data_IF_925835647684
#
_entry.id   IF_925835647684
#
_cell.length_a   1.000
_cell.length_b   1.000
_cell.length_c   1.000
_cell.angle_alpha   90.00
_cell.angle_beta   90.00
_cell.angle_gamma   90.00
#
_symmetry.space_group_name_H-M   'P 1'
#
loop_
_entity.id
_entity.type
_entity.pdbx_description
1 polymer ?
#
# COMPACT_ATOMS: atom_id res chain seq x y z
N UNK A 1 -2.84 6.03 -12.41
CA UNK A 1 -2.18 5.14 -12.29
C UNK A 1 -0.83 6.23 -11.39
N UNK A 2 -0.52 5.97 -10.11
CA UNK A 2 -0.46 6.08 -9.14
C UNK A 2 1.74 6.93 -9.95
N UNK A 3 1.88 7.73 -10.35
CA UNK A 3 3.21 8.24 -10.77
C UNK A 3 4.20 7.62 -9.54
N UNK A 4 4.95 6.94 -9.41
CA UNK A 4 6.15 6.24 -8.59
C UNK A 4 7.44 7.03 -8.90
N UNK A 5 8.26 7.20 -8.08
CA UNK A 5 9.25 8.01 -7.69
C UNK A 5 10.38 7.79 -8.78
N UNK A 6 10.62 6.71 -9.48
CA UNK A 6 11.36 5.91 -10.53
C UNK A 6 10.88 4.77 -11.49
N UNK A 7 11.34 4.34 -12.45
CA UNK A 7 11.23 3.73 -13.34
C UNK A 7 11.27 2.30 -12.70
N UNK A 8 12.24 1.95 -11.94
CA UNK A 8 12.43 0.90 -11.14
C UNK A 8 11.51 0.36 -10.19
N UNK A 9 11.43 1.21 -9.63
CA UNK A 9 9.66 1.33 -8.76
C UNK A 9 8.96 0.85 -9.27
N UNK A 10 8.59 1.68 -10.13
CA UNK A 10 7.39 1.73 -11.26
C UNK A 10 7.04 0.18 -11.83
N UNK A 11 8.10 -0.32 -12.08
CA UNK A 11 7.99 -1.89 -12.28
C UNK A 11 8.13 -2.48 -11.67
N UNK A 12 8.61 -2.45 -10.08
CA UNK A 12 8.96 -3.36 -9.26
C UNK A 12 7.35 -3.26 -8.24
N UNK A 13 6.87 -2.21 -8.36
CA UNK A 13 5.10 -2.07 -7.77
C UNK A 13 3.84 -2.87 -8.78
N UNK A 14 4.32 -3.03 -9.58
CA UNK A 14 3.77 -3.66 -10.97
C UNK A 14 4.11 -5.28 -11.72
N UNK A 15 4.82 -5.87 -10.45
CA UNK A 15 5.01 -7.35 -11.23
C UNK A 15 4.36 -7.97 -11.26
N UNK A 16 3.99 -8.31 -12.90
CA UNK A 16 2.94 -9.65 -13.03
C UNK A 16 3.88 -10.70 -13.01
N UNK A 17 3.55 -11.95 -12.67
CA UNK A 17 4.11 -13.19 -12.87
C UNK A 17 2.49 -14.10 -13.37
N UNK A 18 3.59 -14.79 -15.00
CA UNK A 18 2.49 -15.98 -15.00
C UNK A 18 2.82 -17.19 -14.44
N UNK A 19 3.69 -17.50 -13.61
CA UNK A 19 3.35 -18.54 -12.55
C UNK A 19 2.71 -18.09 -11.15
N UNK A 20 2.30 -17.16 -10.83
CA UNK A 20 2.30 -16.90 -9.75
C UNK A 20 1.11 -15.91 -9.38
N UNK A 21 -0.12 -16.34 -9.38
CA UNK A 21 -1.68 -15.57 -8.97
C UNK A 21 -1.47 -14.52 -7.90
N UNK A 22 -0.89 -14.89 -6.61
CA UNK A 22 -0.58 -14.50 -5.25
C UNK A 22 0.57 -13.66 -5.50
N UNK A 23 1.02 -12.28 -5.23
CA UNK A 23 2.41 -11.56 -5.84
C UNK A 23 2.69 -11.79 -4.42
N UNK A 24 2.83 -12.47 -2.91
CA UNK A 24 3.44 -12.45 -1.71
C UNK A 24 3.86 -14.26 -2.01
N UNK A 25 3.88 -14.93 -2.87
CA UNK A 25 4.10 -16.12 -3.44
C UNK A 25 4.63 -16.24 -4.62
N UNK A 26 5.21 -15.17 -4.76
CA UNK A 26 6.46 -14.73 -5.93
C UNK A 26 7.38 -14.34 -5.58
N UNK A 27 8.98 -15.17 -5.07
CA UNK A 27 9.94 -14.97 -5.19
C UNK A 27 10.57 -13.56 -5.45
N UNK A 28 10.02 -13.34 -7.02
CA UNK A 28 10.48 -12.17 -7.57
C UNK A 28 9.77 -11.04 -7.34
N UNK A 29 8.59 -10.75 -6.35
CA UNK A 29 7.91 -9.80 -6.10
C UNK A 29 8.57 -9.13 -4.55
N UNK A 30 9.18 -8.14 -4.72
CA UNK A 30 10.68 -7.54 -3.79
C UNK A 30 8.67 -6.35 -3.05
N UNK A 31 8.54 -5.71 -3.48
CA UNK A 31 6.96 -4.86 -2.87
C UNK A 31 6.40 -4.89 -2.88
N UNK A 32 5.05 -4.34 -2.18
CA UNK A 32 3.74 -4.52 -2.25
C UNK A 32 3.70 -3.03 -2.24
N UNK A 33 2.54 -2.64 -2.91
CA UNK A 33 2.17 -0.67 -2.74
C UNK A 33 0.59 -1.44 -2.55
N UNK A 34 0.42 -0.65 -1.30
CA UNK A 34 -0.88 -0.63 -0.70
C UNK A 34 -2.04 0.99 -0.94
N UNK A 35 -2.40 0.80 -2.17
CA UNK A 35 -3.07 2.22 -2.55
C UNK A 35 -3.98 2.76 -1.36
N UNK A 36 -4.94 2.00 -0.95
CA UNK A 36 -5.72 2.28 0.22
C UNK A 36 -5.18 3.28 1.29
N UNK A 37 -3.72 2.58 2.04
CA UNK A 37 -3.03 3.44 2.24
C UNK A 37 -1.91 4.47 1.88
N UNK A 38 -1.80 4.23 0.69
CA UNK A 38 -0.36 5.21 0.10
C UNK A 38 1.12 4.87 0.30
N UNK A 39 0.82 3.49 0.94
CA UNK A 39 2.41 2.46 1.21
C UNK A 39 2.76 1.56 0.61
N UNK A 40 4.27 2.08 1.17
CA UNK A 40 4.92 0.65 0.47
C UNK A 40 5.45 -0.29 1.59
N UNK A 41 5.43 -1.67 1.28
CA UNK A 41 5.69 -3.07 2.03
C UNK A 41 6.99 -3.47 1.24
N UNK A 42 8.21 -4.15 2.03
CA UNK A 42 9.13 -4.77 1.69
C UNK A 42 8.36 -6.19 2.13
N UNK A 43 8.40 -6.75 1.50
CA UNK A 43 7.89 -8.10 1.42
C UNK A 43 8.31 -9.19 2.02
N UNK A 44 7.93 -9.77 3.13
CA UNK A 44 8.75 -10.90 3.84
C UNK A 44 8.48 -12.34 3.08
N UNK A 45 9.09 -12.88 2.51
CA UNK A 45 8.49 -14.63 2.03
C UNK A 45 8.63 -15.46 2.91
N UNK A 46 7.84 -15.66 4.04
CA UNK A 46 8.33 -16.10 5.12
C UNK A 46 6.63 -17.88 5.10
N UNK A 47 5.87 -17.42 3.86
CA UNK A 47 4.75 -18.05 4.00
C UNK A 47 3.17 -17.62 4.07
N UNK A 48 3.63 -16.44 4.40
CA UNK A 48 2.32 -15.43 4.77
C UNK A 48 2.69 -14.33 3.96
N UNK A 49 1.72 -13.20 4.27
CA UNK A 49 1.32 -11.70 3.64
C UNK A 49 2.00 -10.59 4.47
N UNK A 50 2.98 -10.98 5.18
CA UNK A 50 3.94 -9.96 5.68
C UNK A 50 4.44 -9.23 4.94
N UNK A 51 4.56 -7.97 5.42
CA UNK A 51 5.44 -6.38 4.69
C UNK A 51 5.77 -5.72 5.75
N UNK A 52 7.40 -5.22 5.43
CA UNK A 52 7.71 -4.32 6.30
C UNK A 52 7.53 -2.97 5.59
N UNK A 53 6.89 -1.95 6.37
CA UNK A 53 6.92 -0.74 5.45
C UNK A 53 7.83 -0.20 5.32
N UNK A 54 8.57 0.61 4.09
CA UNK A 54 9.91 1.48 3.75
C UNK A 54 9.02 2.62 4.13
N UNK A 55 10.24 3.45 3.95
CA UNK A 55 9.91 4.82 3.74
C UNK A 55 11.21 5.64 2.76
N UNK A 56 11.75 5.02 2.30
CA UNK A 56 12.62 5.65 1.16
C UNK A 56 12.57 4.17 -0.15
N UNK A 57 12.27 4.79 -1.09
CA UNK A 57 13.20 3.98 -2.64
C UNK A 57 13.96 2.96 -2.26
N UNK A 58 13.95 1.82 -2.45
CA UNK A 58 14.89 0.59 -2.53
C UNK A 58 16.09 1.38 -3.54
N UNK A 59 15.68 1.80 -4.44
CA UNK A 59 16.41 1.79 -6.07
C UNK A 59 17.20 3.31 -6.35
N UNK A 60 16.25 4.52 -6.04
CA UNK A 60 16.59 5.79 -6.06
C UNK A 60 17.17 6.62 -4.63
N UNK A 61 16.74 5.89 -3.44
CA UNK A 61 16.80 6.88 -2.06
C UNK A 61 15.93 7.30 -2.14
N UNK A 62 14.75 8.15 -2.79
CA UNK A 62 14.18 9.17 -2.95
C UNK A 62 12.74 8.81 -1.63
N UNK A 63 12.64 9.76 -0.46
CA UNK A 63 11.55 10.06 0.70
C UNK A 63 10.30 9.17 -0.46
N UNK A 64 10.21 8.36 0.50
CA UNK A 64 8.02 7.39 -0.20
C UNK A 64 7.01 8.62 0.44
N UNK A 65 6.19 8.89 -0.02
CA UNK A 65 5.03 9.20 0.87
C UNK A 65 4.88 8.66 2.55
N UNK A 66 4.72 9.81 3.20
CA UNK A 66 4.09 9.15 4.31
C UNK A 66 3.02 8.20 4.53
N UNK A 67 2.89 6.91 5.03
CA UNK A 67 1.57 5.80 5.32
C UNK A 67 0.36 6.45 5.74
N UNK A 68 -0.83 6.46 4.87
CA UNK A 68 -1.81 6.96 5.54
C UNK A 68 -2.59 6.16 6.06
N UNK A 69 -2.22 5.10 6.49
CA UNK A 69 -2.72 3.69 7.94
C UNK A 69 -3.15 4.18 8.76
N UNK A 70 -2.47 5.30 9.37
CA UNK A 70 -3.03 5.80 10.55
C UNK A 70 -4.72 6.63 10.30
N UNK A 71 -4.29 7.52 9.71
CA UNK A 71 -5.15 8.32 8.67
C UNK A 71 -7.10 7.80 8.93
N UNK A 72 -6.11 6.44 7.65
CA UNK A 72 -7.02 5.76 7.36
C UNK A 72 -8.52 5.01 8.38
N UNK A 73 -7.43 4.48 9.66
CA UNK A 73 -8.58 3.95 10.97
C UNK A 73 -8.95 5.24 11.85
N UNK A 74 -8.52 6.41 12.18
CA UNK A 74 -8.61 7.15 12.70
C UNK A 74 -10.30 8.22 12.18
N UNK A 75 -10.36 8.13 10.42
CA UNK A 75 -11.68 8.44 9.56
C UNK A 75 -12.68 7.30 9.78
N UNK A 76 -12.76 5.96 9.45
CA UNK A 76 -13.17 5.30 10.03
C UNK A 76 -13.60 4.60 11.14
N UNK A 77 -13.03 5.07 12.46
CA UNK A 77 -13.47 5.26 13.71
C UNK A 77 -14.31 6.89 14.25
N UNK A 78 -14.09 8.00 13.70
CA UNK A 78 -14.44 9.30 13.67
C UNK A 78 -16.26 8.70 12.71
N UNK A 79 -16.16 8.01 11.96
CA UNK A 79 -17.56 7.41 11.32
C UNK A 79 -18.64 6.30 12.09
N UNK A 80 -17.92 5.83 13.25
CA UNK A 80 -17.88 4.63 13.54
C UNK A 80 -18.13 3.58 13.39
N UNK A 81 -17.18 3.06 12.49
CA UNK A 81 -16.92 1.92 11.72
C UNK A 81 -15.64 1.21 12.55
N UNK A 82 -15.93 -0.41 12.95
CA UNK A 82 -15.29 -1.29 13.30
C UNK A 82 -14.50 -1.98 11.42
N UNK A 83 -13.39 -1.75 11.59
CA UNK A 83 -12.92 -2.61 9.87
C UNK A 83 -12.87 -4.01 9.83
N UNK A 84 -12.84 -5.00 11.77
CA UNK A 84 -12.89 -5.85 12.15
C UNK A 84 -14.18 -6.56 11.23
N UNK A 85 -15.35 -5.74 12.19
CA UNK A 85 -16.65 -6.12 12.19
C UNK A 85 -17.62 -5.71 11.22
N UNK A 86 -17.58 -4.21 10.72
CA UNK A 86 -18.44 -3.84 9.86
C UNK A 86 -17.79 -3.89 8.54
N UNK A 87 -18.67 -4.15 7.18
CA UNK A 87 -18.15 -3.61 5.99
C UNK A 87 -17.80 -1.77 5.77
N UNK A 88 -16.47 -1.99 5.11
CA UNK A 88 -15.87 -0.66 4.97
C UNK A 88 -16.63 -0.25 3.58
N UNK A 89 -16.60 0.78 3.46
CA UNK A 89 -17.28 1.78 2.75
C UNK A 89 -16.37 1.85 1.57
N UNK A 90 -16.88 1.60 0.15
CA UNK A 90 -15.97 1.33 -1.44
C UNK A 90 -15.06 2.66 -1.30
N UNK A 91 -15.11 3.27 -0.84
CA UNK A 91 -13.77 4.57 -0.90
C UNK A 91 -12.73 4.32 0.02
N UNK A 92 -13.12 3.78 1.15
CA UNK A 92 -11.78 3.16 1.27
C UNK A 92 -10.97 1.55 1.42
N UNK A 93 -11.54 1.21 0.17
CA UNK A 93 -10.76 0.24 -0.10
C UNK A 93 -9.73 0.35 -1.16
N UNK A 94 -9.54 1.68 -1.96
CA UNK A 94 -8.76 2.40 -2.66
C UNK A 94 -8.09 3.55 -2.32
N UNK A 95 -7.32 4.57 -3.21
CA UNK A 95 -6.82 5.51 -3.06
C UNK A 95 -7.80 6.78 -3.14
N UNK A 96 -9.08 6.61 -3.43
CA UNK A 96 -10.10 7.63 -3.37
C UNK A 96 -10.20 8.28 -1.95
N UNK A 97 -10.28 7.76 -0.83
CA UNK A 97 -11.03 8.88 -0.10
C UNK A 97 -10.06 9.44 0.50
N UNK A 98 -8.05 9.37 -0.09
CA UNK A 98 -7.15 10.41 0.18
C UNK A 98 -7.42 12.20 -0.03
N UNK A 99 -8.07 12.17 -1.39
CA UNK A 99 -8.62 13.53 -1.90
C UNK A 99 -9.18 14.14 -0.65
N UNK A 100 -9.83 13.83 0.49
CA UNK A 100 -10.59 14.39 1.36
C UNK A 100 -9.67 15.40 1.92
N UNK A 101 -10.01 16.63 2.73
CA UNK A 101 -8.72 17.73 2.82
C UNK A 101 -7.87 17.35 3.58
N UNK A 102 -6.71 17.70 3.40
CA UNK A 102 -5.18 18.02 4.21
C UNK A 102 -5.75 18.66 5.44
N UNK A 103 -5.43 18.37 6.46
CA UNK A 103 -5.24 19.42 7.58
C UNK A 103 -3.89 19.78 7.60
N UNK A 104 -4.07 21.14 7.28
CA UNK A 104 -2.86 22.02 7.79
C UNK A 104 -2.56 21.92 8.88
#
# INVERSE_FOLDING_TARGET
>A
MTDHCCEAMNRHAHVECDQHTDPFACPDTLITFGARFQEYGLIVHDGGTSAITIGFCPWCGARLPESQRDRWFDELERRGIDPWEDEVPAEFQDDRWLAGPSRE
#
